data_IF_049189231117
#
_entry.id   IF_049189231117
#
_cell.length_a   1.000
_cell.length_b   1.000
_cell.length_c   1.000
_cell.angle_alpha   90.00
_cell.angle_beta   90.00
_cell.angle_gamma   90.00
#
_symmetry.space_group_name_H-M   'P 1'
#
loop_
_entity.id
_entity.type
_entity.pdbx_description
1 polymer ?
#
# COMPACT_ATOMS: atom_id res chain seq x y z
N UNK A 1 16.25 12.65 -10.24
CA UNK A 1 15.33 13.44 -11.19
C UNK A 1 15.29 14.85 -10.75
N UNK A 2 15.22 15.36 -11.73
CA UNK A 2 15.29 17.37 -11.83
C UNK A 2 13.59 17.95 -11.25
N UNK A 3 13.98 18.40 -10.21
CA UNK A 3 12.65 19.38 -9.83
C UNK A 3 12.50 20.65 -10.14
N UNK A 4 11.60 21.53 -10.60
CA UNK A 4 11.26 22.55 -10.45
C UNK A 4 10.36 23.20 -9.60
N UNK A 5 10.77 24.33 -8.69
CA UNK A 5 9.63 25.11 -7.70
C UNK A 5 10.26 25.84 -7.64
N UNK A 6 9.82 26.60 -6.45
CA UNK A 6 9.76 28.31 -5.94
C UNK A 6 11.21 28.41 -4.97
N UNK A 7 12.23 29.19 -5.34
CA UNK A 7 13.35 29.04 -4.16
C UNK A 7 12.46 29.97 -3.23
N UNK A 8 12.93 30.17 -1.86
CA UNK A 8 12.34 30.94 -0.97
C UNK A 8 13.06 31.74 -0.50
N UNK A 9 13.98 31.94 -0.68
CA UNK A 9 15.25 32.91 -0.58
C UNK A 9 14.97 34.12 -1.61
N UNK A 10 14.85 33.47 -2.70
CA UNK A 10 15.25 34.93 -4.47
C UNK A 10 13.61 35.09 -4.47
N UNK A 11 12.90 34.23 -4.32
CA UNK A 11 11.35 34.05 -4.35
C UNK A 11 11.21 33.81 -6.42
N UNK A 12 11.76 33.32 -6.90
CA UNK A 12 11.82 33.12 -8.54
C UNK A 12 12.01 31.56 -8.83
N UNK A 13 11.95 31.18 -9.78
CA UNK A 13 11.77 29.52 -10.39
C UNK A 13 13.19 29.11 -10.34
N UNK A 14 13.55 28.15 -9.39
CA UNK A 14 14.37 27.62 -9.61
C UNK A 14 14.63 25.78 -9.78
N UNK A 15 15.03 25.09 -10.30
CA UNK A 15 15.70 23.56 -10.52
C UNK A 15 16.25 22.60 -9.66
N UNK A 16 16.23 21.94 -9.14
CA UNK A 16 17.18 21.04 -8.17
C UNK A 16 16.90 19.73 -9.08
N UNK A 17 18.14 19.04 -8.56
CA UNK A 17 18.04 17.89 -8.87
C UNK A 17 18.15 16.97 -7.32
N UNK A 18 17.08 15.83 -7.29
CA UNK A 18 16.92 15.28 -6.37
C UNK A 18 17.46 13.87 -6.59
N UNK A 19 17.96 13.05 -5.21
CA UNK A 19 18.08 11.53 -5.84
C UNK A 19 17.25 10.84 -4.56
N UNK A 20 17.31 9.36 -5.07
CA UNK A 20 16.10 8.04 -4.29
C UNK A 20 16.74 8.49 -3.32
N UNK A 21 17.86 8.67 -2.70
CA UNK A 21 18.25 8.12 -1.42
C UNK A 21 17.77 9.76 -0.51
N UNK A 22 17.29 11.04 -1.15
CA UNK A 22 17.16 12.11 -0.32
C UNK A 22 15.25 12.06 -0.30
N UNK A 23 14.51 11.07 -1.09
CA UNK A 23 13.22 10.54 -1.16
C UNK A 23 13.12 9.34 -0.50
N UNK A 24 13.66 8.69 -0.21
CA UNK A 24 13.83 7.93 0.53
C UNK A 24 13.89 8.12 2.11
N UNK A 25 15.00 8.87 2.46
CA UNK A 25 15.04 9.73 3.71
C UNK A 25 13.56 10.34 4.31
N UNK A 26 13.30 11.13 3.28
CA UNK A 26 11.82 11.99 3.15
C UNK A 26 10.53 11.37 3.61
N UNK A 27 10.56 10.08 2.91
CA UNK A 27 9.63 9.10 3.55
C UNK A 27 9.83 8.67 4.53
N UNK A 28 10.86 8.00 4.93
CA UNK A 28 10.65 6.90 5.95
C UNK A 28 10.23 6.86 7.00
N UNK A 29 9.73 8.44 8.12
CA UNK A 29 9.14 8.54 9.22
C UNK A 29 7.73 8.03 8.42
N UNK A 30 7.07 8.51 7.53
CA UNK A 30 5.66 8.00 6.88
C UNK A 30 5.31 6.39 6.86
N UNK A 31 6.42 5.94 6.16
CA UNK A 31 6.62 4.10 5.93
C UNK A 31 7.13 3.69 6.86
N UNK A 32 7.69 4.29 7.79
CA UNK A 32 7.69 3.34 9.18
C UNK A 32 5.92 3.62 10.05
N UNK A 33 5.44 4.54 9.99
CA UNK A 33 4.32 4.50 10.76
C UNK A 33 3.02 3.27 9.94
N UNK A 34 3.04 3.08 8.49
CA UNK A 34 2.71 2.31 7.82
C UNK A 34 3.04 0.65 8.38
N UNK A 35 4.36 -0.06 8.82
CA UNK A 35 5.16 -0.98 9.20
C UNK A 35 4.54 -1.30 10.23
N UNK A 36 4.67 -0.71 11.60
CA UNK A 36 4.19 -0.35 12.47
C UNK A 36 2.79 -1.17 12.93
N UNK A 37 1.68 -0.10 11.96
CA UNK A 37 0.42 -0.30 11.72
C UNK A 37 -0.03 -2.16 11.65
N UNK A 38 0.84 -2.54 10.42
CA UNK A 38 1.08 -3.65 9.83
C UNK A 38 1.21 -4.51 10.96
N UNK A 39 2.55 -4.24 11.86
CA UNK A 39 2.90 -5.09 12.62
C UNK A 39 1.71 -5.74 13.88
N UNK A 40 1.57 -3.87 14.31
CA UNK A 40 0.52 -4.16 15.16
C UNK A 40 -0.98 -5.15 15.02
N UNK A 41 -1.63 -4.85 13.59
CA UNK A 41 -2.50 -5.97 13.49
C UNK A 41 -1.89 -7.15 13.46
N UNK A 42 -0.84 -7.99 12.85
CA UNK A 42 -0.51 -9.49 13.18
C UNK A 42 -0.25 -9.83 14.67
N UNK A 43 0.23 -8.71 15.32
CA UNK A 43 0.27 -9.20 17.07
C UNK A 43 -0.75 -9.27 17.40
N UNK A 44 -2.23 -8.43 16.97
CA UNK A 44 -3.41 -8.89 17.77
C UNK A 44 -4.28 -10.23 16.83
N UNK A 45 -3.69 -10.26 15.65
CA UNK A 45 -4.51 -11.60 14.85
C UNK A 45 -4.39 -12.72 15.96
N UNK A 46 -5.29 -13.71 16.37
CA UNK A 46 -5.32 -15.02 17.10
C UNK A 46 -4.80 -15.72 16.22
N UNK A 47 -4.21 -16.72 16.83
CA UNK A 47 -3.32 -17.97 16.03
C UNK A 47 -3.38 -18.59 15.75
N UNK A 48 -5.10 -19.12 15.29
CA UNK A 48 -5.76 -19.99 13.92
C UNK A 48 -5.42 -18.67 12.70
N UNK A 49 -5.78 -17.97 13.21
CA UNK A 49 -5.61 -17.12 11.12
C UNK A 49 -4.16 -16.59 11.07
N UNK A 50 -3.47 -16.29 12.22
CA UNK A 50 -1.72 -16.33 12.03
C UNK A 50 -1.12 -17.12 11.03
N UNK A 51 -1.74 -18.18 11.58
CA UNK A 51 -1.03 -19.65 10.37
C UNK A 51 -1.66 -19.47 9.14
N UNK A 52 -2.72 -19.12 8.44
CA UNK A 52 -3.15 -18.84 7.40
C UNK A 52 -2.24 -17.80 6.84
N UNK A 53 -2.03 -16.16 7.32
CA UNK A 53 -1.64 -15.43 7.09
C UNK A 53 -0.07 -15.93 6.38
N UNK A 54 0.82 -16.63 7.41
CA UNK A 54 2.28 -17.21 6.66
C UNK A 54 2.19 -18.08 5.68
N UNK A 55 1.50 -18.93 5.57
CA UNK A 55 0.85 -19.41 4.40
C UNK A 55 0.80 -18.87 3.26
N UNK A 56 0.07 -18.30 2.80
CA UNK A 56 -1.03 -17.15 2.16
C UNK A 56 -0.09 -15.81 1.62
N UNK A 57 0.33 -14.93 2.83
CA UNK A 57 0.96 -14.10 2.94
C UNK A 57 0.33 -12.38 2.78
N UNK A 58 0.24 -11.44 2.80
CA UNK A 58 -0.52 -10.48 2.31
C UNK A 58 -0.40 -9.73 1.49
N UNK A 59 -1.63 -9.49 0.81
CA UNK A 59 -2.09 -8.62 -0.59
C UNK A 59 -1.74 -7.06 -0.02
N UNK A 60 -0.76 -6.50 -0.84
CA UNK A 60 -1.40 -4.88 -1.46
C UNK A 60 -1.90 -4.28 -2.04
N UNK A 61 -2.25 -2.78 -1.57
CA UNK A 61 -3.65 -2.64 -2.52
C UNK A 61 -3.38 -1.44 -2.59
N UNK A 62 -4.22 -0.49 -3.27
CA UNK A 62 -4.38 1.15 -3.38
C UNK A 62 -2.84 1.61 -3.92
N UNK A 63 -2.70 2.95 -4.59
CA UNK A 63 -1.84 3.53 -5.30
C UNK A 63 -0.72 3.70 -4.46
N UNK A 64 -0.52 3.55 -2.96
CA UNK A 64 0.75 3.68 -2.02
C UNK A 64 1.45 2.69 -2.47
N UNK A 65 0.51 1.34 -2.66
CA UNK A 65 1.57 0.27 -2.73
C UNK A 65 2.17 -0.39 -3.90
N UNK A 66 2.19 1.12 -4.84
CA UNK A 66 3.15 1.24 -5.79
C UNK A 66 4.73 1.50 -5.62
N UNK A 67 4.68 2.18 -4.16
CA UNK A 67 6.31 2.86 -4.05
C UNK A 67 7.36 1.84 -3.69
N UNK A 68 8.30 2.09 -4.25
CA UNK A 68 9.42 0.73 -4.76
C UNK A 68 9.87 0.68 -3.76
N UNK A 69 10.00 -0.78 -3.73
CA UNK A 69 10.24 -1.67 -2.48
C UNK A 69 9.40 -1.74 -1.02
N UNK A 70 8.41 -1.36 -0.91
CA UNK A 70 7.63 -1.21 0.03
C UNK A 70 6.79 -2.70 0.44
N UNK A 71 6.69 -3.52 -0.41
CA UNK A 71 6.40 -5.10 -0.43
C UNK A 71 7.54 -5.64 -0.07
N UNK A 72 8.61 -5.46 -0.16
CA UNK A 72 9.82 -5.97 -0.28
C UNK A 72 10.47 -5.52 1.71
N UNK A 73 10.04 -4.36 1.76
CA UNK A 73 10.20 -3.96 3.16
C UNK A 73 9.55 -4.41 4.19
N UNK A 74 7.83 -4.78 3.70
CA UNK A 74 6.66 -5.40 4.39
C UNK A 74 7.08 -6.50 4.64
N UNK A 75 7.42 -7.74 3.34
CA UNK A 75 8.14 -8.87 3.93
C UNK A 75 9.30 -8.98 4.68
N UNK A 76 10.05 -8.37 4.66
CA UNK A 76 11.53 -8.14 5.69
C UNK A 76 11.02 -8.33 6.96
N UNK A 77 10.38 -6.72 7.18
CA UNK A 77 9.58 -6.60 8.77
C UNK A 77 8.64 -7.52 9.37
N UNK A 78 8.07 -7.77 8.77
CA UNK A 78 6.91 -8.61 9.21
C UNK A 78 6.46 -10.12 9.09
N UNK A 79 7.45 -10.41 8.31
CA UNK A 79 8.51 -12.46 8.25
C UNK A 79 7.75 -12.59 7.56
N UNK A 80 6.72 -12.41 6.90
CA UNK A 80 5.55 -12.77 6.37
C UNK A 80 5.80 -12.42 4.48
N UNK A 81 5.13 -13.84 3.29
CA UNK A 81 5.01 -13.04 2.12
C UNK A 81 4.47 -11.96 1.98
N UNK A 82 4.51 -10.89 1.07
CA UNK A 82 3.87 -9.68 0.62
C UNK A 82 3.87 -9.51 -0.93
N UNK A 83 2.61 -9.47 -1.30
CA UNK A 83 2.52 -9.65 -2.78
C UNK A 83 1.60 -8.20 -3.56
N UNK A 84 2.00 -7.32 -3.79
CA UNK A 84 0.70 -6.47 -4.73
C UNK A 84 -0.41 -7.56 -5.24
N UNK A 85 -1.65 -7.15 -4.93
CA UNK A 85 -2.64 -7.31 -6.00
C UNK A 85 -2.21 -6.93 -7.62
N UNK A 86 -3.40 -7.67 -8.46
CA UNK A 86 -3.21 -7.82 -9.94
C UNK A 86 -3.48 -5.87 -10.52
N UNK A 87 -4.48 -5.82 -9.73
CA UNK A 87 -5.21 -4.10 -10.23
C UNK A 87 -5.01 -3.19 -9.01
N UNK A 88 -4.36 -2.46 -8.54
CA UNK A 88 -4.07 -2.13 -7.05
C UNK A 88 -4.59 -1.06 -7.06
N UNK A 89 -5.04 -0.11 -7.95
CA UNK A 89 -5.33 1.22 -8.21
C UNK A 89 -7.02 0.99 -8.37
N UNK A 90 -7.48 -0.13 -8.99
CA UNK A 90 -9.04 -0.54 -9.06
C UNK A 90 -9.85 -1.22 -8.18
N UNK A 91 -9.23 -2.31 -7.36
CA UNK A 91 -9.43 -2.69 -6.75
C UNK A 91 -10.30 -2.78 -5.77
N UNK A 92 -11.05 -1.68 -5.54
CA UNK A 92 -11.87 -0.84 -4.49
C UNK A 92 -12.81 -0.89 -5.48
N UNK A 93 -12.68 -0.14 -6.45
CA UNK A 93 -13.84 -0.11 -7.42
C UNK A 93 -14.27 -1.36 -8.14
N UNK A 94 -13.66 -2.36 -8.55
CA UNK A 94 -13.43 -3.64 -8.71
C UNK A 94 -14.98 -4.68 -7.87
N UNK A 95 -14.13 -4.48 -6.47
CA UNK A 95 -14.51 -4.99 -5.59
C UNK A 95 -16.04 -4.47 -5.31
N UNK A 96 -16.32 -2.99 -5.33
CA UNK A 96 -17.18 -2.59 -5.30
C UNK A 96 -18.46 -3.03 -5.89
N UNK A 97 -17.81 -3.13 -7.32
CA UNK A 97 -18.86 -3.43 -8.70
C UNK A 97 -19.18 -4.89 -8.42
N UNK A 98 -18.57 -5.60 -7.88
CA UNK A 98 -18.77 -7.40 -7.73
C UNK A 98 -19.93 -7.49 -6.85
N UNK A 99 -19.76 -6.53 -5.86
CA UNK A 99 -20.65 -6.76 -4.92
C UNK A 99 -21.92 -6.78 -5.20
N UNK A 100 -22.39 -5.32 -6.19
CA UNK A 100 -23.52 -4.70 -6.37
C UNK A 100 -24.29 -5.62 -7.29
N UNK A 101 -23.39 -6.60 -8.45
CA UNK A 101 -23.72 -7.63 -8.95
C UNK A 101 -24.39 -8.62 -8.58
N UNK A 102 -23.83 -8.98 -7.35
CA UNK A 102 -23.86 -10.47 -6.69
C UNK A 102 -25.24 -10.03 -5.61
N UNK A 103 -24.89 -9.08 -5.25
CA UNK A 103 -26.62 -8.72 -4.35
C UNK A 103 -27.79 -8.29 -5.05
N UNK A 104 -27.72 -7.89 -6.81
CA UNK A 104 -28.55 -7.56 -7.55
C UNK A 104 -29.25 -9.04 -7.94
N UNK A 105 -28.05 -10.17 -8.38
CA UNK A 105 -28.34 -11.47 -8.33
C UNK A 105 -29.24 -12.35 -7.18
N UNK A 106 -29.17 -12.00 -6.07
CA UNK A 106 -29.36 -12.49 -5.01
C UNK A 106 -30.96 -11.78 -4.70
N UNK A 107 -31.31 -10.86 -4.95
CA UNK A 107 -32.48 -10.44 -5.19
C UNK A 107 -33.53 -10.77 -6.66
N UNK A 108 -33.05 -11.30 -7.54
CA UNK A 108 -33.55 -11.81 -8.35
C UNK A 108 -34.04 -13.06 -8.32
N UNK A 109 -33.42 -13.74 -7.65
CA UNK A 109 -33.70 -15.69 -7.39
C UNK A 109 -34.35 -15.57 -5.88
N UNK A 110 -35.13 -14.54 -5.66
CA UNK A 110 -36.11 -14.47 -4.43
C UNK A 110 -37.74 -14.53 -4.87
N UNK A 111 -37.87 -14.59 -6.38
CA UNK A 111 -39.05 -14.27 -6.61
C UNK A 111 -39.25 -15.77 -8.08
#
# INVERSE_FOLDING_TARGET
MEIRGRDLVTGLPKTVTVTSEEIELALRESVHVIVQAAKQVLEQTPPELSADIIDRGIIMTGGGALLHGLDELLAEELKVPVLLAENPLDAVAIGTGILLENTSRAKKNRF
#
